data_IF_332845848579
#
_entry.id   IF_332845848579
#
_cell.length_a   1.000
_cell.length_b   1.000
_cell.length_c   1.000
_cell.angle_alpha   90.00
_cell.angle_beta   90.00
_cell.angle_gamma   90.00
#
_symmetry.space_group_name_H-M   'P 1'
#
loop_
_entity.id
_entity.type
_entity.pdbx_description
1 polymer ?
#
# COMPACT_ATOMS: atom_id res chain seq x y z
N UNK A 1 -11.81 -12.15 -60.78
CA UNK A 1 -10.59 -12.31 -59.28
C UNK A 1 -10.46 -11.50 -58.69
N UNK A 2 -11.70 -11.05 -57.73
CA UNK A 2 -11.77 -9.99 -56.94
C UNK A 2 -10.69 -9.65 -56.19
N UNK A 3 -9.68 -8.56 -56.57
CA UNK A 3 -8.60 -7.67 -55.35
C UNK A 3 -9.00 -7.94 -54.26
N UNK A 4 -7.78 -9.30 -53.10
CA UNK A 4 -8.15 -8.92 -51.94
C UNK A 4 -8.04 -7.40 -51.44
N UNK A 5 -9.13 -7.00 -51.28
CA UNK A 5 -8.61 -5.69 -50.41
C UNK A 5 -7.55 -5.70 -49.28
N UNK A 6 -6.72 -4.80 -49.38
CA UNK A 6 -5.89 -3.57 -48.35
C UNK A 6 -5.82 -4.59 -46.81
N UNK A 7 -4.37 -5.22 -46.41
CA UNK A 7 -4.19 -5.29 -45.18
C UNK A 7 -4.19 -3.90 -44.66
N UNK A 8 -4.87 -3.21 -43.94
CA UNK A 8 -5.19 -2.01 -43.05
C UNK A 8 -4.33 -2.06 -42.17
N UNK A 9 -2.81 -1.76 -42.38
CA UNK A 9 -1.46 -1.47 -41.29
C UNK A 9 -1.64 -1.00 -40.11
N UNK A 10 -2.06 -1.92 -38.97
CA UNK A 10 -2.47 -1.20 -37.99
C UNK A 10 -1.61 -0.21 -37.81
N UNK A 11 -2.45 1.27 -37.03
CA UNK A 11 -1.78 2.11 -36.86
C UNK A 11 -0.76 1.78 -35.50
N UNK A 12 0.37 2.34 -35.80
CA UNK A 12 1.14 2.03 -33.99
C UNK A 12 0.51 2.73 -32.87
N UNK A 13 -0.39 3.28 -33.26
CA UNK A 13 -0.70 3.74 -31.95
C UNK A 13 -2.07 2.62 -31.58
N UNK A 14 -2.78 2.33 -32.04
CA UNK A 14 -3.66 0.79 -32.19
C UNK A 14 -3.25 -0.22 -31.69
N UNK A 15 -1.69 -0.64 -31.93
CA UNK A 15 -0.91 -1.57 -31.30
C UNK A 15 -0.37 -1.19 -29.76
N UNK A 16 0.14 -0.44 -29.69
CA UNK A 16 0.32 0.01 -28.58
C UNK A 16 -1.09 -0.06 -27.30
N UNK A 17 -2.14 0.97 -27.58
CA UNK A 17 -3.59 0.54 -27.04
C UNK A 17 -3.58 -1.02 -26.46
N UNK A 18 -3.76 -1.06 -27.73
CA UNK A 18 -4.04 -3.13 -27.62
C UNK A 18 -3.01 -3.73 -26.88
N UNK A 19 -2.02 -3.68 -26.63
CA UNK A 19 -0.86 -3.84 -25.55
C UNK A 19 -0.90 -3.77 -24.11
N UNK A 20 -1.44 -2.16 -24.02
CA UNK A 20 -1.72 -1.45 -23.00
C UNK A 20 -3.18 -2.21 -22.28
N UNK A 21 -4.15 -2.22 -23.14
CA UNK A 21 -5.00 -3.45 -22.91
C UNK A 21 -4.98 -5.10 -21.76
N UNK A 22 -4.26 -5.24 -22.77
CA UNK A 22 -3.52 -6.64 -22.59
C UNK A 22 -2.97 -6.89 -20.93
N UNK A 23 -2.06 -5.86 -21.02
CA UNK A 23 -1.12 -5.74 -19.56
C UNK A 23 -2.40 -5.17 -18.77
N UNK A 24 -3.17 -4.41 -19.10
CA UNK A 24 -4.08 -4.01 -17.95
C UNK A 24 -4.80 -5.06 -17.27
N UNK A 25 -5.41 -6.06 -18.34
CA UNK A 25 -6.14 -7.19 -17.99
C UNK A 25 -5.38 -8.12 -17.19
N UNK A 26 -4.39 -8.29 -17.56
CA UNK A 26 -2.90 -9.34 -16.39
C UNK A 26 -3.12 -8.79 -15.16
N UNK A 27 -3.12 -7.46 -15.19
CA UNK A 27 -2.54 -6.81 -14.01
C UNK A 27 -3.75 -6.77 -13.22
N UNK A 28 -4.89 -6.84 -13.48
CA UNK A 28 -6.42 -6.20 -12.95
C UNK A 28 -6.67 -8.33 -12.51
N UNK A 29 -6.24 -9.39 -12.61
CA UNK A 29 -6.76 -10.54 -12.58
C UNK A 29 -5.87 -10.52 -11.51
N UNK A 30 -4.43 -10.14 -11.79
CA UNK A 30 -3.07 -10.88 -10.65
C UNK A 30 -3.75 -10.33 -9.13
N UNK A 31 -4.07 -8.58 -9.26
CA UNK A 31 -5.00 -8.24 -7.81
C UNK A 31 -5.95 -8.67 -7.38
N UNK A 32 -6.83 -9.36 -8.38
CA UNK A 32 -7.70 -9.71 -7.94
C UNK A 32 -7.47 -10.93 -6.99
N UNK A 33 -6.71 -11.81 -7.67
CA UNK A 33 -6.48 -13.13 -6.89
C UNK A 33 -5.26 -12.79 -5.17
N UNK A 34 -4.53 -11.53 -5.94
CA UNK A 34 -4.06 -11.35 -4.73
C UNK A 34 -5.35 -10.38 -3.19
N UNK A 35 -5.77 -9.80 -3.85
CA UNK A 35 -7.54 -9.63 -2.54
C UNK A 35 -7.77 -10.93 -2.20
N UNK A 36 -8.01 -11.82 -2.97
CA UNK A 36 -8.56 -13.05 -2.84
C UNK A 36 -8.12 -13.83 -1.56
N UNK A 37 -6.41 -13.97 -1.91
CA UNK A 37 -5.50 -14.33 -1.12
C UNK A 37 -5.80 -13.99 0.48
N UNK A 38 -5.59 -12.57 0.15
CA UNK A 38 -5.68 -11.67 1.94
C UNK A 38 -6.64 -11.85 2.59
N UNK A 39 -8.04 -11.68 1.36
CA UNK A 39 -9.46 -12.54 2.19
C UNK A 39 -9.36 -14.07 2.55
N UNK A 40 -8.97 -14.68 2.39
CA UNK A 40 -8.64 -16.24 2.58
C UNK A 40 -7.59 -15.83 4.46
N UNK A 41 -7.00 -15.26 3.72
CA UNK A 41 -5.79 -15.36 5.52
C UNK A 41 -6.55 -14.62 6.33
N UNK A 42 -7.61 -13.72 6.47
CA UNK A 42 -8.14 -13.44 7.30
C UNK A 42 -9.33 -14.21 7.53
N UNK A 43 -9.60 -14.71 6.80
CA UNK A 43 -11.16 -15.38 7.13
C UNK A 43 -10.66 -17.08 8.15
N UNK A 44 -9.56 -17.72 6.75
CA UNK A 44 -8.49 -18.64 7.82
C UNK A 44 -8.13 -18.18 8.79
N UNK A 45 -7.59 -17.29 9.53
CA UNK A 45 -7.16 -16.85 10.64
C UNK A 45 -8.36 -16.78 11.84
N UNK A 46 -9.63 -16.00 11.40
CA UNK A 46 -10.47 -15.94 12.42
C UNK A 46 -11.20 -17.52 12.77
N UNK A 47 -11.62 -18.32 11.62
CA UNK A 47 -11.80 -19.73 11.83
C UNK A 47 -11.43 -20.49 12.34
N UNK A 48 -10.02 -20.29 12.11
CA UNK A 48 -8.96 -21.43 13.15
C UNK A 48 -8.97 -21.04 14.13
N UNK A 49 -9.19 -19.58 14.81
CA UNK A 49 -8.65 -19.54 16.05
C UNK A 49 -10.32 -19.46 16.77
N UNK A 50 -11.51 -19.65 15.94
CA UNK A 50 -12.82 -19.50 17.06
C UNK A 50 -13.05 -21.25 17.14
N UNK A 51 -12.45 -22.09 15.88
CA UNK A 51 -12.14 -23.44 16.03
C UNK A 51 -11.11 -23.62 17.55
N UNK A 52 -10.08 -23.72 17.65
CA UNK A 52 -9.38 -23.52 18.39
C UNK A 52 -9.41 -23.68 19.57
N UNK A 53 -10.24 -22.48 19.48
CA UNK A 53 -10.24 -21.60 20.70
C UNK A 53 -12.04 -22.35 21.66
N UNK A 54 -12.94 -22.85 20.63
CA UNK A 54 -13.84 -23.69 21.23
C UNK A 54 -13.78 -25.49 21.34
N UNK A 55 -12.70 -25.64 20.71
CA UNK A 55 -12.36 -26.83 20.97
C UNK A 55 -11.49 -27.20 22.10
N UNK A 56 -10.70 -25.90 22.74
CA UNK A 56 -9.98 -25.86 24.01
C UNK A 56 -10.71 -25.72 25.22
N UNK A 57 -11.87 -25.16 24.64
CA UNK A 57 -12.89 -25.17 25.58
C UNK A 57 -14.00 -25.94 25.86
N UNK A 58 -14.48 -26.92 25.11
CA UNK A 58 -14.82 -28.00 25.60
C UNK A 58 -14.51 -29.31 25.71
N UNK A 59 -13.23 -29.60 24.46
CA UNK A 59 -12.41 -30.89 24.90
C UNK A 59 -11.43 -31.02 26.27
N UNK A 60 -11.23 -29.79 26.78
CA UNK A 60 -9.94 -29.97 27.45
C UNK A 60 -10.68 -29.86 29.01
N UNK A 61 -12.35 -29.73 28.83
CA UNK A 61 -12.35 -29.54 30.71
C UNK A 61 -12.17 -30.80 31.69
N UNK A 62 -11.28 -30.58 32.28
CA UNK A 62 -10.33 -31.01 33.09
C UNK A 62 -10.91 -30.74 34.26
N UNK A 63 -11.24 -31.62 35.61
CA UNK A 63 -10.99 -30.97 36.70
C UNK A 63 -9.99 -30.10 37.72
N UNK A 64 -9.89 -29.11 38.24
CA UNK A 64 -9.05 -28.56 38.91
C UNK A 64 -8.41 -29.60 39.34
N UNK A 65 -6.83 -29.00 39.17
CA UNK A 65 -5.50 -29.96 39.30
C UNK A 65 -5.35 -30.56 38.57
N UNK A 66 -6.47 -31.41 37.62
CA UNK A 66 -5.95 -32.51 36.71
C UNK A 66 -4.39 -32.37 35.64
N UNK A 67 -3.72 -32.85 35.08
CA UNK A 67 -3.13 -33.18 33.94
C UNK A 67 -3.19 -32.43 32.72
N UNK A 68 -5.05 -32.69 32.52
CA UNK A 68 -5.88 -32.11 31.65
C UNK A 68 -5.94 -30.50 31.46
N UNK A 69 -6.12 -30.51 32.84
CA UNK A 69 -6.02 -29.03 33.22
C UNK A 69 -5.13 -28.05 32.50
N UNK A 70 -3.91 -28.31 32.93
CA UNK A 70 -2.25 -27.53 32.32
C UNK A 70 -2.55 -27.57 30.46
N UNK A 71 -3.01 -29.24 30.40
CA UNK A 71 -2.88 -28.97 28.77
C UNK A 71 -3.71 -27.95 28.09
N UNK A 72 -4.75 -28.20 28.43
CA UNK A 72 -6.49 -26.99 28.43
C UNK A 72 -5.62 -25.28 28.50
N UNK A 73 -5.20 -25.01 29.50
CA UNK A 73 -3.90 -23.34 29.29
C UNK A 73 -2.99 -23.71 28.22
N UNK A 74 -2.27 -24.92 27.50
CA UNK A 74 -1.43 -24.52 26.75
C UNK A 74 -2.46 -24.68 25.29
N UNK A 75 -3.36 -25.13 25.13
CA UNK A 75 -4.13 -25.07 24.13
C UNK A 75 -4.77 -24.18 23.72
N UNK A 76 -5.04 -22.66 24.96
CA UNK A 76 -5.34 -21.47 24.15
C UNK A 76 -4.59 -20.76 23.33
N UNK A 77 -3.08 -21.18 23.62
CA UNK A 77 -2.18 -20.01 22.93
C UNK A 77 -2.04 -20.51 21.51
N UNK A 78 -2.92 -22.25 21.01
CA UNK A 78 -2.48 -22.47 19.79
C UNK A 78 -2.90 -21.73 18.60
N UNK A 79 -4.16 -20.87 18.66
CA UNK A 79 -4.13 -20.07 17.97
C UNK A 79 -3.36 -18.96 17.59
N UNK A 80 -2.45 -18.84 18.09
CA UNK A 80 -1.07 -17.30 18.02
C UNK A 80 -0.39 -18.58 17.13
N UNK A 81 0.12 -19.30 16.70
CA UNK A 81 0.77 -19.99 16.04
C UNK A 81 0.51 -19.85 14.29
N UNK A 82 -1.01 -19.79 14.62
CA UNK A 82 -1.26 -19.60 13.21
C UNK A 82 -1.86 -18.01 12.76
N UNK A 83 -2.21 -17.01 13.62
CA UNK A 83 -2.30 -15.72 13.84
C UNK A 83 -1.48 -14.86 13.64
N UNK A 84 -0.22 -15.21 13.62
CA UNK A 84 1.36 -14.38 13.71
C UNK A 84 2.12 -14.68 12.29
N UNK A 85 1.86 -15.84 12.07
CA UNK A 85 2.83 -16.20 10.61
C UNK A 85 1.79 -15.38 9.68
N UNK A 86 0.04 -15.50 9.67
CA UNK A 86 -0.76 -14.82 8.62
C UNK A 86 -0.73 -13.10 8.55
N UNK A 87 -0.80 -13.05 9.67
CA UNK A 87 -0.37 -11.30 10.08
C UNK A 87 0.91 -10.97 9.33
N UNK A 88 1.83 -11.49 9.48
CA UNK A 88 3.40 -11.14 8.69
C UNK A 88 3.24 -11.45 6.89
N UNK A 89 2.47 -12.27 6.63
CA UNK A 89 1.92 -12.55 5.48
C UNK A 89 1.26 -11.51 4.88
N UNK A 90 0.24 -11.18 5.36
CA UNK A 90 -0.76 -10.46 5.48
C UNK A 90 -0.60 -9.14 4.34
N UNK A 91 0.75 -8.45 5.51
CA UNK A 91 1.01 -6.95 5.21
C UNK A 91 2.01 -7.21 4.10
N UNK A 92 3.09 -7.97 4.05
CA UNK A 92 3.64 -8.42 3.20
C UNK A 92 2.89 -8.16 1.56
N UNK A 93 1.94 -8.97 1.84
CA UNK A 93 1.39 -9.19 0.28
C UNK A 93 0.22 -7.82 -0.23
N UNK A 94 0.37 -6.90 1.01
CA UNK A 94 -0.41 -5.26 1.05
C UNK A 94 0.58 -4.68 0.58
N UNK A 95 2.06 -4.57 0.78
CA UNK A 95 2.45 -4.06 -0.35
C UNK A 95 2.95 -4.29 -1.47
N UNK A 96 2.53 -5.27 -1.92
CA UNK A 96 2.74 -6.00 -3.59
C UNK A 96 1.50 -5.51 -4.15
N UNK A 97 0.32 -5.28 -3.82
CA UNK A 97 -1.13 -4.82 -3.96
C UNK A 97 -1.10 -3.56 -4.37
N UNK A 98 0.05 -2.63 -3.06
CA UNK A 98 -0.08 -1.18 -3.89
C UNK A 98 1.17 -0.94 -4.76
N UNK A 99 1.94 -1.71 -4.20
CA UNK A 99 3.04 -1.55 -5.65
C UNK A 99 2.21 -2.01 -7.20
N UNK A 100 1.32 -2.99 -7.40
CA UNK A 100 0.73 -3.32 -8.56
C UNK A 100 -0.25 -2.01 -8.69
N UNK A 101 -0.45 -1.70 -8.04
CA UNK A 101 -1.89 -0.83 -8.51
C UNK A 101 -1.44 0.61 -8.63
N UNK A 102 -0.10 0.72 -8.12
CA UNK A 102 0.41 1.76 -8.58
C UNK A 102 0.76 2.40 -9.97
N UNK A 103 1.44 1.04 -10.56
CA UNK A 103 1.69 0.63 -11.78
C UNK A 103 0.63 0.37 -12.53
N UNK A 104 -0.97 0.17 -12.44
CA UNK A 104 -1.95 0.10 -13.12
C UNK A 104 -2.20 1.70 -12.99
N UNK A 105 -2.61 2.69 -11.91
CA UNK A 105 -2.57 4.35 -12.26
C UNK A 105 -1.96 4.52 -13.89
N UNK A 106 -0.40 4.25 -13.64
CA UNK A 106 0.56 4.93 -14.64
C UNK A 106 0.49 4.39 -16.01
N UNK A 107 0.05 3.32 -16.30
CA UNK A 107 -0.44 2.55 -17.58
C UNK A 107 -2.07 3.42 -18.04
N UNK A 108 -2.89 3.32 -16.93
CA UNK A 108 -4.13 4.05 -17.39
C UNK A 108 -3.85 5.61 -18.03
N UNK A 109 -3.19 6.18 -16.92
CA UNK A 109 -2.61 7.65 -17.27
C UNK A 109 -2.02 7.15 -18.77
N UNK A 110 -1.22 6.59 -19.39
CA UNK A 110 -0.95 6.49 -20.56
C UNK A 110 -1.84 6.34 -21.37
N UNK A 111 -2.59 5.17 -21.28
CA UNK A 111 -4.04 4.94 -22.22
C UNK A 111 -4.93 6.33 -22.59
N UNK A 112 -5.06 6.77 -21.24
CA UNK A 112 -5.62 7.91 -21.50
C UNK A 112 -5.09 9.51 -21.92
N UNK A 113 -4.03 8.84 -22.79
CA UNK A 113 -3.09 10.56 -23.24
C UNK A 113 -3.01 11.16 -22.30
N UNK A 114 -3.26 11.16 -20.77
CA UNK A 114 -2.96 11.81 -19.41
C UNK A 114 -1.11 11.92 -19.34
N UNK A 115 -0.58 10.61 -19.45
CA UNK A 115 0.90 11.03 -19.26
C UNK A 115 1.73 10.29 -20.60
N UNK A 116 2.89 10.82 -20.77
CA UNK A 116 3.64 10.09 -22.19
C UNK A 116 5.01 9.69 -21.67
N UNK A 117 4.70 8.56 -22.52
CA UNK A 117 6.63 7.61 -21.63
C UNK A 117 7.81 7.51 -23.16
N UNK A 118 8.59 7.79 -22.48
CA UNK A 118 10.29 7.82 -23.27
C UNK A 118 10.64 6.14 -23.60
N UNK A 119 9.79 5.60 -22.75
CA UNK A 119 9.85 4.17 -23.47
C UNK A 119 9.16 3.01 -22.39
N UNK A 120 8.22 2.15 -23.36
CA UNK A 120 7.25 1.39 -22.25
C UNK A 120 8.29 0.24 -22.05
N UNK A 121 7.90 0.04 -20.59
CA UNK A 121 8.76 -1.59 -20.26
C UNK A 121 7.16 -2.54 -19.93
N UNK A 122 7.07 -3.51 -19.97
CA UNK A 122 5.85 -4.24 -19.73
C UNK A 122 6.10 -5.19 -18.48
N UNK A 123 5.33 -4.61 -17.34
CA UNK A 123 5.55 -4.96 -16.07
C UNK A 123 6.64 -5.80 -15.16
N UNK A 124 6.95 -7.14 -15.90
CA UNK A 124 7.45 -8.09 -15.41
C UNK A 124 9.04 -7.20 -15.21
N UNK A 125 9.66 -6.71 -16.26
CA UNK A 125 10.59 -6.21 -16.63
C UNK A 125 10.80 -4.66 -16.25
N UNK A 126 9.71 -4.29 -15.55
CA UNK A 126 9.58 -2.57 -15.09
C UNK A 126 9.82 -2.90 -13.92
N UNK A 127 9.11 -4.66 -13.32
CA UNK A 127 9.30 -4.66 -11.94
C UNK A 127 10.88 -4.71 -11.66
N UNK A 128 11.62 -5.91 -12.39
CA UNK A 128 12.74 -6.16 -12.11
C UNK A 128 13.77 -4.70 -11.94
N UNK A 129 13.44 -3.84 -12.91
CA UNK A 129 14.22 -1.99 -12.86
C UNK A 129 13.75 -1.68 -11.12
N UNK A 130 12.26 -1.97 -10.62
CA UNK A 130 11.91 -1.22 -9.79
C UNK A 130 12.36 -2.13 -8.61
N UNK A 131 13.13 -2.91 -8.30
CA UNK A 131 13.62 -3.80 -7.54
C UNK A 131 14.94 -3.43 -7.22
N UNK A 132 16.05 -3.27 -8.41
CA UNK A 132 16.86 -2.57 -8.33
C UNK A 132 17.26 -1.08 -7.77
N UNK A 133 15.97 -0.48 -8.43
CA UNK A 133 16.26 1.44 -8.07
C UNK A 133 15.51 1.28 -6.62
N UNK A 134 15.13 0.51 -6.02
CA UNK A 134 15.04 0.21 -4.68
C UNK A 134 16.07 -0.62 -3.58
N UNK A 135 16.79 -1.26 -3.94
CA UNK A 135 17.83 -1.36 -3.61
C UNK A 135 18.88 -0.64 -3.15
N UNK A 136 19.51 -0.12 -4.54
CA UNK A 136 20.19 1.44 -4.92
C UNK A 136 19.78 2.17 -4.22
N UNK A 137 18.40 2.17 -3.68
CA UNK A 137 18.11 3.92 -2.90
C UNK A 137 18.15 3.01 -1.51
N UNK A 138 18.08 2.24 -1.31
CA UNK A 138 18.01 1.53 -0.09
C UNK A 138 19.31 2.27 1.05
N UNK A 139 20.48 2.17 0.23
CA UNK A 139 21.92 3.20 0.41
C UNK A 139 21.39 4.87 0.41
N UNK A 140 20.73 5.33 -0.62
CA UNK A 140 20.06 6.36 -0.81
C UNK A 140 19.18 6.85 0.16
N UNK A 141 19.07 7.18 1.39
CA UNK A 141 17.61 7.80 2.04
C UNK A 141 16.53 8.17 1.47
N UNK A 142 15.87 7.71 2.93
CA UNK A 142 14.12 7.79 2.12
C UNK A 142 13.68 9.06 1.62
N UNK A 143 13.44 9.03 -0.12
CA UNK A 143 12.84 10.44 -0.39
C UNK A 143 12.21 11.50 0.70
N UNK A 144 13.40 12.51 0.87
CA UNK A 144 13.09 13.49 1.90
C UNK A 144 12.14 14.51 1.58
N UNK A 145 11.56 14.58 0.29
CA UNK A 145 10.52 15.50 -0.41
C UNK A 145 9.39 15.57 0.13
N UNK A 146 9.03 14.32 0.79
CA UNK A 146 7.32 13.92 0.66
C UNK A 146 7.06 13.48 2.10
N UNK A 147 7.76 12.68 3.26
CA UNK A 147 7.26 12.95 4.63
C UNK A 147 7.00 13.85 5.35
N UNK A 148 7.20 15.40 4.48
CA UNK A 148 6.83 16.68 5.30
C UNK A 148 5.30 16.39 6.35
N UNK A 149 5.10 15.51 5.62
CA UNK A 149 3.50 15.47 6.63
C UNK A 149 3.34 14.16 7.78
N UNK A 150 4.10 14.68 9.17
CA UNK A 150 4.30 13.84 10.21
C UNK A 150 2.29 14.12 10.41
N UNK A 151 1.40 13.23 10.13
CA UNK A 151 0.29 12.86 10.25
C UNK A 151 0.37 12.39 11.72
N UNK A 152 -0.45 13.21 12.95
CA UNK A 152 -0.10 12.54 14.10
C UNK A 152 -0.68 11.15 14.17
N UNK A 153 0.27 10.27 15.29
CA UNK A 153 -0.33 9.32 15.51
C UNK A 153 -1.98 8.55 15.82
N UNK A 154 -2.34 9.30 16.02
CA UNK A 154 -4.23 9.38 16.51
C UNK A 154 -4.66 9.35 15.46
N UNK A 155 -4.45 9.76 14.19
CA UNK A 155 -5.10 9.42 12.80
C UNK A 155 -4.80 8.04 12.54
N UNK A 156 -4.11 7.13 12.89
CA UNK A 156 -4.03 5.60 12.62
C UNK A 156 -4.93 5.38 13.59
N UNK A 157 -4.82 5.98 14.60
CA UNK A 157 -5.98 5.05 16.02
C UNK A 157 -7.35 5.26 15.37
N UNK A 158 -7.49 6.22 15.05
CA UNK A 158 -9.18 6.62 14.78
C UNK A 158 -9.21 6.43 13.35
N UNK A 159 -8.41 6.02 12.97
CA UNK A 159 -9.53 4.90 11.46
C UNK A 159 -9.40 5.92 10.34
N UNK A 160 -8.80 7.20 10.46
CA UNK A 160 -9.40 8.52 9.96
C UNK A 160 -8.82 8.09 8.09
N UNK A 161 -8.19 7.28 7.85
CA UNK A 161 -7.44 7.42 6.49
C UNK A 161 -8.13 7.07 5.38
N UNK A 162 -7.99 7.32 4.29
CA UNK A 162 -8.62 7.06 3.06
C UNK A 162 -9.01 5.28 2.98
N UNK A 163 -7.32 4.79 3.57
CA UNK A 163 -7.35 3.45 3.12
C UNK A 163 -7.88 2.49 4.58
N UNK A 164 -8.99 2.64 5.22
CA UNK A 164 -9.45 2.08 6.79
C UNK A 164 -9.30 0.64 6.17
N UNK A 165 -8.67 0.08 5.59
CA UNK A 165 -9.29 -1.81 5.26
C UNK A 165 -7.48 -1.81 5.80
N UNK A 166 -6.60 -1.59 5.73
CA UNK A 166 -5.21 -1.95 6.20
C UNK A 166 -5.31 -1.77 8.38
N UNK A 167 -5.90 -0.94 8.53
CA UNK A 167 -5.92 -0.72 10.02
C UNK A 167 -7.03 -1.38 10.67
N UNK A 168 -8.17 -1.81 9.80
CA UNK A 168 -9.04 -2.82 10.51
C UNK A 168 -8.34 -4.36 10.59
N UNK A 169 -7.58 -4.70 9.55
CA UNK A 169 -6.74 -5.93 9.56
C UNK A 169 -5.71 -5.84 10.19
N UNK A 170 -5.10 -4.75 11.05
CA UNK A 170 -4.29 -4.83 12.16
C UNK A 170 -4.79 -5.26 13.16
N UNK A 171 -5.83 -4.48 13.45
CA UNK A 171 -6.63 -4.83 14.76
C UNK A 171 -7.23 -5.94 15.28
N UNK A 172 -7.82 -6.58 13.68
CA UNK A 172 -8.76 -7.54 13.87
C UNK A 172 -7.53 -8.83 14.16
N UNK A 173 -6.19 -8.93 13.62
CA UNK A 173 -5.02 -9.95 13.84
C UNK A 173 -4.53 -9.75 15.39
N UNK A 174 -4.49 -8.26 15.56
CA UNK A 174 -3.98 -7.87 17.31
C UNK A 174 -4.76 -8.39 18.69
N UNK A 175 -6.48 -7.63 18.26
CA UNK A 175 -6.99 -8.40 18.82
C UNK A 175 -7.36 -9.49 19.27
N UNK A 176 -7.40 -10.11 18.29
CA UNK A 176 -7.34 -12.39 18.42
C UNK A 176 -6.15 -12.36 18.96
N UNK A 177 -4.90 -12.35 18.70
CA UNK A 177 -3.73 -12.35 19.42
C UNK A 177 -3.80 -12.16 20.98
N UNK A 178 -4.18 -11.01 21.40
CA UNK A 178 -4.40 -10.65 22.56
C UNK A 178 -5.27 -11.54 23.34
N UNK A 179 -6.47 -11.74 22.75
CA UNK A 179 -7.50 -12.62 23.49
C UNK A 179 -7.20 -13.91 23.60
N UNK A 180 -6.59 -14.73 22.39
CA UNK A 180 -5.58 -16.15 22.74
C UNK A 180 -4.40 -16.11 23.68
N UNK A 181 -4.08 -14.78 23.88
CA UNK A 181 -2.98 -15.05 24.77
C UNK A 181 -3.44 -14.47 26.17
N UNK A 182 -4.58 -13.90 26.76
CA UNK A 182 -4.80 -13.60 27.87
C UNK A 182 -5.82 -14.86 28.12
N UNK A 183 -6.47 -15.38 27.34
CA UNK A 183 -7.38 -16.85 27.55
C UNK A 183 -6.42 -17.70 28.05
N UNK A 184 -5.06 -18.04 27.39
CA UNK A 184 -4.03 -19.26 27.85
C UNK A 184 -2.86 -18.53 29.04
N UNK A 185 -2.29 -17.13 29.55
CA UNK A 185 -2.28 -16.71 30.36
C UNK A 185 -3.22 -16.96 31.24
N UNK A 186 -4.53 -16.47 31.90
CA UNK A 186 -5.34 -16.58 32.81
C UNK A 186 -5.31 -18.17 32.66
N UNK A 187 -5.52 -19.11 32.19
CA UNK A 187 -5.45 -20.43 32.18
C UNK A 187 -4.56 -21.20 33.44
N UNK A 188 -3.52 -20.91 32.57
CA UNK A 188 -2.61 -21.36 33.55
C UNK A 188 -1.41 -20.50 34.44
N UNK A 189 -2.13 -19.27 34.58
CA UNK A 189 -1.64 -18.41 36.10
C UNK A 189 -1.70 -19.64 37.48
N UNK A 190 -2.98 -20.24 37.63
CA UNK A 190 -3.33 -20.95 38.78
C UNK A 190 -2.52 -21.81 39.01
N UNK A 191 -1.87 -22.65 38.07
CA UNK A 191 -0.61 -23.87 37.54
C UNK A 191 1.00 -23.29 37.12
N UNK A 192 1.28 -21.96 37.96
CA UNK A 192 2.64 -21.51 36.99
C UNK A 192 3.40 -21.81 37.60
N UNK A 193 4.04 -22.39 37.13
CA UNK A 193 5.73 -22.96 37.17
C UNK A 193 6.47 -22.26 36.40
N UNK A 194 8.05 -22.86 35.88
CA UNK A 194 9.07 -21.62 35.62
C UNK A 194 9.17 -21.72 34.31
N UNK A 195 8.63 -23.14 33.58
CA UNK A 195 8.46 -23.00 32.15
C UNK A 195 7.15 -22.10 31.91
N UNK A 196 6.37 -22.01 32.46
CA UNK A 196 4.83 -21.68 31.90
C UNK A 196 5.51 -20.01 31.99
N UNK A 197 5.82 -19.49 32.64
CA UNK A 197 5.86 -17.92 33.03
C UNK A 197 7.11 -17.71 31.87
N UNK A 198 8.28 -18.59 31.90
CA UNK A 198 9.31 -17.79 30.29
C UNK A 198 8.28 -18.57 28.98
N UNK A 199 7.54 -19.30 28.78
CA UNK A 199 6.33 -19.26 27.51
C UNK A 199 5.64 -18.02 27.31
N UNK A 200 4.84 -17.84 28.69
CA UNK A 200 4.06 -16.49 28.23
C UNK A 200 4.91 -15.51 28.11
N UNK A 201 5.93 -14.95 28.82
CA UNK A 201 6.78 -14.12 28.42
C UNK A 201 8.04 -13.77 26.78
N UNK A 202 7.67 -14.88 26.36
CA UNK A 202 8.43 -15.06 24.99
C UNK A 202 7.01 -14.78 24.24
N UNK A 203 6.19 -15.49 24.03
CA UNK A 203 4.73 -15.16 23.42
C UNK A 203 4.33 -13.43 23.19
N UNK A 204 4.34 -12.83 24.65
CA UNK A 204 4.17 -11.58 24.48
C UNK A 204 5.31 -10.65 23.58
N UNK A 205 6.35 -11.13 23.93
CA UNK A 205 6.98 -10.54 23.20
C UNK A 205 7.51 -10.62 21.81
N UNK A 206 7.27 -11.87 21.27
CA UNK A 206 6.73 -12.15 19.65
C UNK A 206 5.63 -11.39 19.53
N UNK A 207 3.88 -11.23 19.76
CA UNK A 207 2.86 -10.14 19.79
C UNK A 207 3.61 -9.12 19.89
N UNK A 208 4.77 -8.68 20.29
CA UNK A 208 4.73 -7.22 21.00
C UNK A 208 5.91 -6.76 19.73
N UNK A 209 6.38 -7.66 19.12
CA UNK A 209 7.65 -7.17 17.73
C UNK A 209 7.24 -7.47 16.50
N UNK A 210 5.64 -8.51 16.67
CA UNK A 210 4.43 -8.86 15.37
C UNK A 210 4.08 -7.26 15.33
N UNK A 211 3.06 -6.88 16.41
CA UNK A 211 2.52 -5.63 16.31
C UNK A 211 3.48 -4.34 16.17
N UNK A 212 4.62 -3.93 16.68
CA UNK A 212 5.36 -3.23 16.07
C UNK A 212 5.54 -3.40 14.66
N UNK A 213 6.05 -5.16 14.15
CA UNK A 213 6.42 -4.25 13.42
C UNK A 213 5.49 -4.20 11.72
N UNK A 214 4.21 -5.18 12.09
CA UNK A 214 3.07 -4.75 11.68
C UNK A 214 2.55 -3.06 11.07
N UNK A 215 2.48 -2.76 12.34
CA UNK A 215 1.95 -1.29 12.99
C UNK A 215 2.94 -0.47 11.75
N UNK A 216 4.42 -0.38 11.72
CA UNK A 216 5.02 0.05 10.69
C UNK A 216 4.71 0.01 9.15
N UNK A 217 4.89 -1.06 9.24
CA UNK A 217 3.97 -1.93 7.69
C UNK A 217 2.93 -0.84 7.39
N UNK A 218 1.69 -1.08 8.25
CA UNK A 218 0.50 -0.04 8.15
C UNK A 218 0.73 1.50 8.04
N UNK A 219 1.57 1.83 8.99
CA UNK A 219 2.07 3.61 8.26
C UNK A 219 3.26 3.39 6.98
N UNK A 220 3.57 2.54 6.82
CA UNK A 220 4.25 2.98 5.40
C UNK A 220 3.46 2.48 4.18
N UNK A 221 2.55 1.80 3.93
CA UNK A 221 0.90 1.60 3.25
C UNK A 221 0.05 2.74 3.57
N UNK A 222 0.02 3.19 4.27
CA UNK A 222 -0.89 5.10 4.59
C UNK A 222 -0.25 5.78 3.93
N UNK A 223 1.35 6.01 4.21
CA UNK A 223 1.88 7.02 4.39
C UNK A 223 3.33 7.42 3.82
N UNK A 224 4.06 5.98 3.66
CA UNK A 224 5.02 5.55 3.51
C UNK A 224 5.72 5.57 2.32
N UNK A 225 6.52 4.69 2.06
CA UNK A 225 7.30 4.24 1.04
C UNK A 225 6.68 3.30 -0.12
N UNK A 226 5.34 2.99 0.88
CA UNK A 226 4.66 1.85 0.01
C UNK A 226 3.33 2.56 -0.28
N UNK A 227 3.05 3.59 -0.33
CA UNK A 227 1.35 4.28 -0.70
C UNK A 227 1.94 3.95 -1.96
N UNK A 228 0.31 3.88 -2.32
CA UNK A 228 -0.47 4.08 -3.44
C UNK A 228 0.34 5.26 -3.99
N UNK A 229 0.31 6.41 -3.96
CA UNK A 229 1.04 7.61 -4.26
C UNK A 229 2.42 7.31 -4.51
N UNK A 230 3.15 6.95 -3.62
CA UNK A 230 4.48 6.53 -3.53
C UNK A 230 5.40 5.71 -4.98
N UNK A 231 4.42 4.62 -4.51
CA UNK A 231 4.27 3.53 -5.77
C UNK A 231 4.06 4.32 -7.28
N UNK A 232 3.12 4.82 -7.35
CA UNK A 232 3.05 5.37 -8.32
C UNK A 232 4.24 6.37 -9.48
N UNK A 233 4.16 7.05 -8.29
CA UNK A 233 5.28 8.32 -8.58
C UNK A 233 6.94 7.51 -8.69
N UNK A 234 6.68 6.20 -8.19
CA UNK A 234 8.15 5.42 -8.30
C UNK A 234 8.24 4.92 -9.89
N UNK A 235 6.72 4.56 -10.35
CA UNK A 235 6.37 3.80 -11.79
C UNK A 235 6.97 5.13 -12.42
N UNK A 236 6.75 6.06 -12.61
CA UNK A 236 6.82 7.39 -13.15
C UNK A 236 8.29 7.34 -13.56
N UNK A 237 9.01 7.29 -12.91
CA UNK A 237 10.23 7.52 -12.71
C UNK A 237 11.30 6.69 -13.46
N UNK A 238 10.92 5.24 -13.18
CA UNK A 238 11.12 4.35 -13.89
C UNK A 238 10.57 3.97 -15.67
N UNK A 239 9.32 4.21 -15.48
CA UNK A 239 9.35 4.12 -16.97
C UNK A 239 9.69 5.80 -17.75
N UNK A 240 10.29 6.92 -16.76
CA UNK A 240 10.41 8.01 -17.54
C UNK A 240 9.14 8.65 -18.24
N UNK A 241 8.02 7.96 -17.03
CA UNK A 241 6.96 8.87 -17.66
C UNK A 241 6.50 10.54 -17.21
N UNK A 242 5.93 11.17 -18.31
CA UNK A 242 5.53 12.60 -17.65
C UNK A 242 4.16 13.03 -18.07
N UNK A 243 3.58 13.89 -17.08
CA UNK A 243 2.77 14.61 -17.67
C UNK A 243 2.39 15.36 -18.42
N UNK A 244 1.43 14.94 -19.34
CA UNK A 244 1.25 15.73 -20.48
C UNK A 244 0.52 17.05 -20.65
N UNK A 245 1.47 18.04 -20.96
CA UNK A 245 0.99 19.55 -20.91
C UNK A 245 -0.07 19.61 -21.61
N UNK A 246 -1.66 19.65 -21.23
CA UNK A 246 -2.74 19.98 -22.30
C UNK A 246 -2.45 21.78 -22.61
N UNK A 247 -2.68 21.79 -24.15
CA UNK A 247 -2.30 22.98 -24.72
C UNK A 247 -0.75 23.39 -24.71
N UNK A 248 0.26 22.75 -24.95
CA UNK A 248 1.61 23.22 -25.62
C UNK A 248 1.50 22.46 -26.80
N UNK A 249 1.46 22.98 -28.21
CA UNK A 249 1.80 22.12 -29.52
C UNK A 249 2.58 21.44 -29.72
N UNK A 250 2.67 20.25 -30.06
CA UNK A 250 4.15 19.34 -30.30
C UNK A 250 5.26 19.94 -30.61
N UNK A 251 5.42 21.49 -31.72
CA UNK A 251 6.16 22.00 -32.09
C UNK A 251 7.40 22.25 -31.08
N UNK A 252 6.84 22.73 -29.49
CA UNK A 252 7.59 23.63 -28.71
C UNK A 252 8.46 22.25 -27.52
N UNK A 253 8.25 21.16 -28.15
CA UNK A 253 9.42 20.26 -27.25
C UNK A 253 10.78 19.71 -27.98
N UNK A 254 10.89 20.75 -29.18
CA UNK A 254 12.25 20.52 -29.51
C UNK A 254 12.93 21.87 -28.77
N UNK A 255 12.40 22.76 -28.53
CA UNK A 255 13.04 23.46 -27.64
C UNK A 255 13.37 23.85 -26.38
N UNK A 256 14.94 24.42 -26.04
CA UNK A 256 15.22 24.42 -24.77
C UNK A 256 14.71 24.81 -23.78
N UNK A 257 14.65 24.81 -22.63
CA UNK A 257 13.75 25.30 -21.73
C UNK A 257 14.09 26.55 -21.45
N UNK A 258 15.11 27.30 -21.99
CA UNK A 258 15.36 28.56 -21.51
C UNK A 258 14.39 29.50 -22.04
N UNK A 259 14.01 29.13 -23.76
CA UNK A 259 13.08 30.12 -24.39
C UNK A 259 11.63 30.18 -23.52
N UNK A 260 11.52 29.04 -22.94
CA UNK A 260 9.90 29.08 -22.51
C UNK A 260 9.79 29.65 -21.02
N UNK A 261 10.93 29.76 -20.53
CA UNK A 261 10.99 30.44 -19.08
C UNK A 261 11.05 31.82 -19.29
N UNK A 262 12.03 32.27 -20.49
CA UNK A 262 12.32 33.80 -20.58
C UNK A 262 10.65 34.53 -21.38
N UNK A 263 10.10 33.84 -21.94
CA UNK A 263 8.41 34.44 -21.60
C UNK A 263 7.32 34.34 -21.25
N UNK A 264 7.56 33.47 -20.18
CA UNK A 264 6.79 33.25 -18.70
C UNK A 264 7.51 34.38 -18.09
N UNK A 265 8.56 34.50 -17.36
CA UNK A 265 9.16 35.94 -16.45
C UNK A 265 8.76 37.35 -17.41
N UNK A 266 8.80 37.34 -19.06
CA UNK A 266 7.84 38.50 -19.49
C UNK A 266 7.06 38.53 -19.39
N UNK A 267 5.64 37.52 -19.45
CA UNK A 267 4.41 37.45 -19.30
C UNK A 267 3.74 38.11 -17.95
N UNK A 268 4.68 37.78 -17.00
CA UNK A 268 4.61 37.39 -15.30
C UNK A 268 4.95 39.16 -15.03
N UNK A 269 5.90 39.90 -15.67
CA UNK A 269 6.30 41.03 -15.47
C UNK A 269 5.30 42.36 -16.39
N UNK A 270 4.79 41.77 -16.82
CA UNK A 270 3.68 42.66 -18.07
C UNK A 270 1.79 43.05 -17.04
N UNK A 271 2.32 41.65 -16.43
CA UNK A 271 1.10 41.39 -15.34
C UNK A 271 1.42 41.99 -13.61
N UNK A 272 2.78 42.81 -13.56
CA UNK A 272 2.55 43.65 -12.18
C UNK A 272 1.90 44.91 -12.12
N UNK A 273 0.83 45.08 -11.34
CA UNK A 273 0.20 46.54 -12.23
C UNK A 273 1.36 47.70 -11.56
N UNK A 274 0.97 48.77 -12.25
CA UNK A 274 1.90 49.73 -12.14
C UNK A 274 1.61 50.66 -10.37
N UNK A 275 2.84 50.80 -9.77
CA UNK A 275 2.98 51.60 -8.59
C UNK A 275 2.29 52.57 -7.98
N UNK A 276 1.68 53.76 -9.52
CA UNK A 276 1.35 54.58 -9.30
C UNK A 276 0.06 55.03 -9.62
N UNK A 277 -1.27 54.06 -9.08
CA UNK A 277 -2.46 53.73 -9.37
C UNK A 277 -3.28 54.32 -8.03
N UNK A 278 -3.25 55.98 -8.46
CA UNK A 278 -4.13 56.21 -6.74
C UNK A 278 -5.26 55.79 -6.15
N UNK A 279 -5.53 55.10 -5.26
CA UNK A 279 -6.83 55.13 -4.72
C UNK A 279 -7.73 55.71 -4.31
N UNK A 280 -8.66 54.99 -5.16
CA UNK A 280 -9.95 55.62 -5.27
C UNK A 280 -10.72 55.72 -3.82
N UNK A 281 -10.85 56.88 -3.14
CA UNK A 281 -11.96 57.52 -2.11
C UNK A 281 -13.16 57.15 -2.45
N UNK A 282 -14.41 56.46 -1.76
CA UNK A 282 -15.33 55.99 -2.03
C UNK A 282 -16.02 55.13 -1.40
N UNK A 283 -16.58 55.46 0.12
CA UNK A 283 -17.66 55.28 0.93
C UNK A 283 -17.89 56.26 1.68
N UNK A 284 -19.24 56.92 1.51
CA UNK A 284 -20.59 57.15 1.74
C UNK A 284 -21.55 56.52 1.66
N UNK A 285 -22.47 56.57 3.15
CA UNK A 285 -23.54 56.21 3.27
C UNK A 285 -24.51 54.60 3.21
N UNK A 286 -23.96 53.84 4.37
CA UNK A 286 -25.19 53.46 4.93
C UNK A 286 -25.30 52.85 6.22
#
# INVERSE_FOLDING_TARGET
MTPLQGNTAMSQDSYMNAFYEAERNALRQELHNLKGCQITFLTTTITATGLLLGLSATLLKGGEGSPAARIQGLAFFLPLAVIIPFWWIFFDKAKTITRVVGYYRVLEGLMLGRYEAKSYHGWENALEKMRRFREEKHDAAPYKGETKYQIPWPRIIFLTTSNRYWPICYYIFLILSLISFFLGASATVENLDYGHAILILTLAVIILISAGVNLQAVWNLINGANSYRANEKAWMRILKARYRKKGVPDEANGMAPESYMRGKIQSLKARQPHPNRPLGKDFHHA
#
